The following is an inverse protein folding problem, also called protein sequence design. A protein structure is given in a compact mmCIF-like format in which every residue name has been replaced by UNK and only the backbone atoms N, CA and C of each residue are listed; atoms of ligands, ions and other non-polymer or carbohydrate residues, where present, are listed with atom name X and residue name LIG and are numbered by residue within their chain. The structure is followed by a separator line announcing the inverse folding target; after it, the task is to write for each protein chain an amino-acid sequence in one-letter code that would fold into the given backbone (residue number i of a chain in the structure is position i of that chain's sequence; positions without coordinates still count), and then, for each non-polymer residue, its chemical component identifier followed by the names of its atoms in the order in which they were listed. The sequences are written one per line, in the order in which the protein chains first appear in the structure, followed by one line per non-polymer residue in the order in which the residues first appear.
data_IF_412586402068
#
_entry.id   IF_412586402068
#
_cell.length_a   1.000
_cell.length_b   1.000
_cell.length_c   1.000
_cell.angle_alpha   90.00
_cell.angle_beta   90.00
_cell.angle_gamma   90.00
#
_symmetry.space_group_name_H-M   'P 1'
#
loop_
_entity.id
_entity.type
_entity.pdbx_description
1 polymer ?
#
# COMPACT_ATOMS: atom_id res chain seq x y z
N UNK A 1 -1.33 37.91 10.82
CA UNK A 1 -1.50 38.45 9.62
C UNK A 1 -0.64 37.58 8.37
N UNK A 2 -1.61 36.84 6.92
CA UNK A 2 -1.40 36.05 6.54
C UNK A 2 -0.90 37.08 5.58
N UNK A 3 0.23 36.54 4.80
CA UNK A 3 0.55 37.52 3.69
C UNK A 3 0.58 36.27 2.25
N UNK A 4 0.23 36.53 1.72
CA UNK A 4 0.22 35.33 -0.26
C UNK A 4 1.65 35.54 -0.51
N UNK A 5 2.41 34.20 -0.62
CA UNK A 5 3.67 34.88 -1.49
C UNK A 5 3.46 35.14 -2.63
N UNK A 6 4.46 35.81 -3.32
CA UNK A 6 4.21 36.67 -4.77
C UNK A 6 3.81 35.65 -5.86
N UNK A 7 2.65 36.05 -6.81
CA UNK A 7 2.78 34.87 -7.66
C UNK A 7 4.40 35.08 -8.75
N UNK A 8 4.46 33.43 -9.18
CA UNK A 8 5.91 33.17 -9.76
C UNK A 8 5.57 34.43 -11.01
N UNK A 9 6.57 35.12 -11.71
CA UNK A 9 6.65 35.58 -12.65
C UNK A 9 7.32 35.18 -14.17
N UNK A 10 7.39 35.25 -15.04
CA UNK A 10 7.96 34.76 -16.27
C UNK A 10 8.43 35.81 -17.16
N UNK A 11 9.23 35.94 -18.33
CA UNK A 11 9.42 36.64 -19.47
C UNK A 11 10.37 36.47 -20.52
N UNK A 12 10.08 36.90 -21.34
CA UNK A 12 10.49 36.28 -23.14
C UNK A 12 11.90 35.61 -22.91
N UNK A 13 12.54 35.87 -21.96
CA UNK A 13 14.01 35.35 -21.82
C UNK A 13 14.22 34.23 -20.99
N UNK A 14 13.26 34.21 -19.92
CA UNK A 14 12.90 33.05 -18.94
C UNK A 14 11.47 32.54 -19.04
N UNK A 15 11.05 31.86 -20.34
CA UNK A 15 9.46 31.50 -20.49
C UNK A 15 9.31 30.24 -19.29
N UNK A 16 9.82 30.03 -18.19
CA UNK A 16 9.43 29.25 -16.85
C UNK A 16 8.84 29.89 -15.70
N UNK A 17 8.19 29.04 -15.23
CA UNK A 17 7.03 29.86 -14.18
C UNK A 17 8.07 28.98 -12.48
N UNK A 18 8.52 28.04 -12.67
CA UNK A 18 9.10 27.73 -11.63
C UNK A 18 8.45 26.31 -10.93
N UNK A 19 7.52 26.23 -11.82
CA UNK A 19 6.18 24.69 -11.39
C UNK A 19 6.25 23.98 -12.33
N UNK A 20 5.95 22.38 -12.55
CA UNK A 20 5.29 21.68 -13.32
C UNK A 20 3.93 21.99 -13.67
N UNK A 21 3.12 22.42 -12.79
CA UNK A 21 1.87 22.73 -13.31
C UNK A 21 1.71 24.19 -13.92
N UNK A 22 3.09 24.83 -14.15
CA UNK A 22 2.00 26.36 -14.85
C UNK A 22 3.09 26.49 -15.65
N UNK A 23 2.51 27.46 -17.33
CA UNK A 23 3.19 27.68 -18.30
C UNK A 23 3.50 29.38 -17.78
N UNK A 24 4.49 29.46 -19.24
CA UNK A 24 4.86 31.43 -19.49
C UNK A 24 3.37 31.51 -20.89
N UNK A 25 2.47 32.83 -20.12
CA UNK A 25 1.64 32.82 -21.82
C UNK A 25 2.10 34.34 -21.79
N UNK A 26 3.09 34.17 -23.21
CA UNK A 26 3.69 35.23 -23.88
C UNK A 26 2.71 36.13 -24.74
N UNK A 27 1.66 35.46 -24.93
CA UNK A 27 1.06 35.96 -26.17
C UNK A 27 0.58 37.73 -25.86
N UNK A 28 0.85 38.32 -24.69
CA UNK A 28 0.42 39.47 -24.50
C UNK A 28 1.05 39.90 -23.42
N UNK A 29 1.26 39.80 -21.99
CA UNK A 29 2.03 40.48 -20.98
C UNK A 29 2.39 38.87 -20.27
N UNK A 30 3.72 38.88 -20.42
CA UNK A 30 4.03 37.33 -19.19
C UNK A 30 3.58 36.95 -18.22
N UNK A 31 3.06 36.59 -18.13
CA UNK A 31 2.51 35.82 -16.72
C UNK A 31 2.64 34.37 -16.47
N UNK A 32 2.29 33.58 -15.74
CA UNK A 32 2.43 32.24 -15.36
C UNK A 32 0.96 32.24 -15.17
N UNK A 33 0.86 30.97 -16.10
CA UNK A 33 -1.05 30.81 -16.01
C UNK A 33 -0.76 28.83 -15.89
N UNK A 34 -1.97 28.14 -15.23
CA UNK A 34 -2.24 26.53 -15.18
C UNK A 34 -1.77 25.80 -16.28
N UNK A 35 -1.41 24.86 -16.20
CA UNK A 35 -1.14 24.06 -17.79
C UNK A 35 -2.31 23.37 -18.10
N UNK A 36 -2.65 22.60 -18.96
CA UNK A 36 -3.90 21.85 -19.43
C UNK A 36 -3.80 20.81 -19.23
N UNK A 37 -4.96 19.78 -18.44
CA UNK A 37 -4.75 18.37 -18.69
C UNK A 37 -4.80 17.88 -20.03
N UNK A 38 -4.47 16.74 -20.12
CA UNK A 38 -4.80 15.75 -20.94
C UNK A 38 -6.24 15.68 -21.26
N UNK A 39 -6.50 16.39 -22.76
CA UNK A 39 -7.60 15.83 -23.62
C UNK A 39 -8.21 17.70 -23.79
N UNK A 40 -7.80 18.25 -22.54
CA UNK A 40 -8.29 19.73 -22.57
C UNK A 40 -7.97 20.42 -23.69
N UNK A 41 -9.29 21.69 -23.81
CA UNK A 41 -9.16 22.55 -24.91
C UNK A 41 -7.34 23.57 -24.37
N UNK A 42 -6.64 23.57 -26.19
CA UNK A 42 -5.26 24.69 -25.60
C UNK A 42 -5.55 25.87 -26.85
N UNK A 43 -6.90 25.61 -27.62
CA UNK A 43 -7.25 26.99 -28.56
C UNK A 43 -6.14 28.45 -28.78
N UNK A 44 -5.23 28.60 -29.42
CA UNK A 44 -4.60 29.90 -29.18
C UNK A 44 -3.14 29.76 -28.43
N UNK A 45 -2.93 28.29 -27.81
CA UNK A 45 -1.13 28.49 -27.26
C UNK A 45 -0.60 27.20 -27.85
N UNK A 46 -1.04 26.93 -29.21
CA UNK A 46 -0.16 26.08 -29.92
C UNK A 46 1.00 26.54 -29.92
N UNK A 47 2.43 25.99 -29.33
CA UNK A 47 3.61 26.10 -29.60
C UNK A 47 4.03 27.02 -28.31
N UNK A 48 3.20 26.92 -27.60
CA UNK A 48 4.03 27.14 -26.08
C UNK A 48 3.44 25.77 -25.15
N UNK A 49 3.74 25.88 -24.09
CA UNK A 49 3.94 24.84 -23.20
C UNK A 49 3.02 24.89 -22.56
N UNK A 50 1.41 24.86 -22.78
CA UNK A 50 0.09 25.24 -22.41
C UNK A 50 -0.11 23.46 -21.55
N UNK A 51 -0.17 22.44 -22.26
CA UNK A 51 -0.60 21.09 -21.84
C UNK A 51 0.46 20.51 -20.96
N UNK A 52 0.19 19.52 -19.66
CA UNK A 52 0.46 18.50 -19.12
C UNK A 52 0.97 17.93 -19.79
N UNK A 53 2.64 17.41 -19.22
CA UNK A 53 3.04 16.22 -20.04
C UNK A 53 2.33 15.72 -21.34
N UNK A 54 2.23 16.64 -22.20
CA UNK A 54 1.43 16.64 -23.35
C UNK A 54 1.45 17.35 -24.15
N UNK A 55 1.28 17.47 -25.78
CA UNK A 55 1.14 19.02 -26.60
C UNK A 55 0.04 18.84 -27.20
N UNK A 56 -0.23 20.33 -27.22
CA UNK A 56 -1.35 21.06 -28.09
C UNK A 56 -1.07 21.32 -29.74
N UNK A 57 -1.74 20.12 -30.16
CA UNK A 57 -2.17 20.11 -31.25
C UNK A 57 -3.64 19.75 -32.31
N UNK A 58 -3.88 20.96 -33.07
CA UNK A 58 -5.12 21.33 -33.31
C UNK A 58 -6.29 21.71 -32.19
N UNK A 59 -5.54 22.24 -31.56
CA UNK A 59 -6.66 23.06 -29.91
C UNK A 59 -6.56 22.44 -28.99
N UNK A 60 -6.11 20.61 -28.70
CA UNK A 60 -6.04 19.48 -27.89
C UNK A 60 -5.07 19.33 -27.53
N UNK A 61 -5.08 19.12 -26.13
CA UNK A 61 -4.24 18.76 -25.20
C UNK A 61 -3.72 16.92 -25.86
N UNK A 62 -3.17 16.31 -26.52
CA UNK A 62 -2.55 14.70 -26.75
C UNK A 62 -1.57 14.50 -26.08
N UNK A 63 -1.52 13.14 -26.30
CA UNK A 63 -0.20 12.91 -25.88
C UNK A 63 1.15 13.18 -27.11
N UNK A 64 2.33 13.58 -26.39
CA UNK A 64 3.05 13.97 -27.23
C UNK A 64 4.71 14.59 -26.28
N UNK A 65 5.43 14.42 -26.84
CA UNK A 65 6.67 15.22 -26.04
C UNK A 65 6.24 16.78 -25.39
N UNK A 66 6.81 17.45 -24.47
CA UNK A 66 6.19 18.79 -24.00
C UNK A 66 7.68 19.28 -24.79
N UNK A 67 6.88 20.83 -25.41
CA UNK A 67 8.09 21.60 -26.60
C UNK A 67 8.59 22.07 -25.49
N UNK A 68 10.27 22.36 -25.92
CA UNK A 68 10.80 22.94 -25.17
C UNK A 68 10.71 24.91 -25.13
N UNK A 69 11.03 25.08 -24.12
CA UNK A 69 11.85 25.25 -22.76
C UNK A 69 11.81 24.54 -21.93
N UNK A 70 10.79 23.74 -21.64
CA UNK A 70 10.99 23.01 -19.90
C UNK A 70 11.38 22.00 -20.42
N UNK A 71 12.26 21.72 -19.51
CA UNK A 71 13.17 20.50 -19.11
C UNK A 71 12.14 20.14 -17.66
N UNK A 72 11.82 19.00 -17.35
CA UNK A 72 11.22 18.39 -16.30
C UNK A 72 12.01 18.49 -14.66
N UNK A 73 12.18 19.50 -13.71
CA UNK A 73 12.89 19.69 -13.03
C UNK A 73 12.50 18.66 -11.88
N UNK A 74 11.01 18.46 -12.27
CA UNK A 74 10.53 17.06 -11.21
C UNK A 74 10.88 15.61 -11.51
N UNK A 75 12.22 15.54 -12.53
CA UNK A 75 12.97 14.10 -12.45
C UNK A 75 13.85 14.53 -11.39
N UNK A 76 13.80 13.81 -10.06
CA UNK A 76 13.91 13.57 -9.27
C UNK A 76 15.63 12.50 -9.52
N UNK A 77 16.55 13.18 -9.49
CA UNK A 77 18.15 12.58 -9.95
C UNK A 77 17.95 11.07 -10.05
N UNK A 78 18.51 10.56 -10.96
CA UNK A 78 18.60 9.33 -11.08
C UNK A 78 19.06 8.19 -9.46
N UNK A 79 19.93 9.20 -8.79
CA UNK A 79 19.99 8.28 -7.64
C UNK A 79 19.32 8.48 -6.72
N UNK A 80 18.64 9.81 -6.62
CA UNK A 80 17.64 9.92 -5.30
C UNK A 80 16.09 8.78 -5.90
N UNK A 81 16.20 8.51 -7.52
CA UNK A 81 14.65 7.56 -7.60
C UNK A 81 15.21 6.43 -7.57
N UNK A 82 16.21 6.14 -7.80
CA UNK A 82 17.12 4.52 -7.02
C UNK A 82 17.08 4.79 -6.05
N UNK A 83 16.88 5.59 -5.22
CA UNK A 83 17.01 5.37 -3.58
C UNK A 83 15.49 5.64 -3.02
N UNK A 84 14.75 5.84 -3.41
CA UNK A 84 13.08 6.16 -3.53
C UNK A 84 12.56 4.64 -3.62
N UNK A 85 13.12 4.47 -4.76
CA UNK A 85 12.78 2.44 -5.82
C UNK A 85 13.11 1.60 -4.79
N UNK A 86 14.47 1.86 -4.46
CA UNK A 86 15.04 0.71 -3.43
C UNK A 86 14.20 1.22 -1.60
N UNK A 87 13.75 1.80 -1.35
CA UNK A 87 12.87 2.32 -0.28
C UNK A 87 12.04 1.71 -0.16
N UNK A 88 10.84 2.09 -1.23
CA UNK A 88 9.77 1.53 -1.80
C UNK A 88 9.87 -0.25 -2.41
N UNK A 89 10.51 -0.82 -2.71
CA UNK A 89 11.13 -2.02 -2.87
C UNK A 89 11.41 -2.55 -1.17
N UNK A 90 11.99 -1.94 -0.57
CA UNK A 90 11.48 -2.51 1.10
C UNK A 90 10.29 -1.99 1.68
N UNK A 91 9.14 -1.78 0.86
CA UNK A 91 7.65 -0.96 1.53
C UNK A 91 6.96 -1.90 0.93
N UNK A 92 7.69 -3.10 0.11
CA UNK A 92 6.56 -3.97 -0.37
C UNK A 92 5.78 -4.62 0.73
N UNK A 93 4.75 -4.61 0.98
CA UNK A 93 3.97 -5.20 2.40
C UNK A 93 4.27 -6.60 1.87
N UNK A 94 5.03 -7.39 3.54
CA UNK A 94 5.37 -8.72 3.44
C UNK A 94 4.31 -9.46 4.05
N UNK A 95 3.08 -9.84 3.32
CA UNK A 95 1.84 -10.61 3.87
C UNK A 95 2.76 -11.54 4.36
N UNK A 96 3.20 -12.24 5.20
CA UNK A 96 3.52 -13.51 6.02
C UNK A 96 3.11 -12.73 7.20
N UNK A 97 2.22 -13.44 7.48
CA UNK A 97 1.35 -13.66 8.98
C UNK A 97 0.76 -15.18 9.01
N UNK A 98 1.00 -15.80 10.30
CA UNK A 98 -0.29 -16.47 10.63
C UNK A 98 -1.62 -15.96 10.82
N UNK A 99 -2.60 -17.05 10.54
CA UNK A 99 -4.28 -16.51 10.58
C UNK A 99 -4.91 -16.45 11.68
N UNK A 100 -4.01 -17.81 12.60
CA UNK A 100 -4.68 -17.92 13.82
C UNK A 100 -3.43 -18.62 14.81
N UNK A 101 -3.90 -18.27 16.47
CA UNK A 101 -2.95 -18.27 17.17
C UNK A 101 -2.07 -19.68 17.43
N UNK A 102 -2.55 -20.81 17.20
CA UNK A 102 -2.15 -21.95 17.39
C UNK A 102 -1.45 -22.52 16.14
N UNK A 103 -0.72 -21.71 14.77
CA UNK A 103 0.21 -22.35 14.13
C UNK A 103 1.61 -22.58 14.52
N UNK A 104 1.91 -21.96 15.79
CA UNK A 104 3.14 -22.61 15.89
C UNK A 104 3.25 -23.25 16.83
N UNK A 105 2.43 -23.91 17.50
CA UNK A 105 2.03 -25.10 18.48
C UNK A 105 1.89 -26.53 17.23
N UNK A 106 0.68 -25.58 15.99
CA UNK A 106 0.48 -27.01 15.35
C UNK A 106 1.57 -27.24 14.59
N UNK A 107 2.47 -26.54 14.13
CA UNK A 107 4.07 -26.65 13.34
C UNK A 107 4.66 -27.68 14.28
N UNK A 108 4.95 -26.98 15.31
CA UNK A 108 5.69 -27.68 16.03
C UNK A 108 5.21 -29.51 16.32
N UNK A 109 3.69 -29.90 16.31
CA UNK A 109 3.40 -30.95 16.39
C UNK A 109 3.20 -31.79 15.01
N UNK A 110 4.25 -31.38 13.89
CA UNK A 110 4.14 -31.54 12.46
C UNK A 110 3.19 -31.57 11.57
N UNK A 111 2.40 -30.63 12.08
CA UNK A 111 1.07 -29.80 11.23
C UNK A 111 1.30 -29.72 9.99
N UNK A 112 3.22 -28.83 9.71
CA UNK A 112 3.31 -28.65 8.33
C UNK A 112 3.64 -29.38 7.20
N UNK A 113 3.27 -30.72 7.80
CA UNK A 113 3.54 -31.53 6.77
C UNK A 113 3.08 -33.36 6.64
N UNK A 114 2.25 -33.01 8.21
CA UNK A 114 0.34 -33.70 8.15
C UNK A 114 -0.29 -32.91 7.51
N UNK A 115 -0.56 -31.78 7.38
CA UNK A 115 -1.47 -31.36 6.86
C UNK A 115 -1.12 -30.18 6.03
N UNK A 116 -0.21 -30.15 5.14
CA UNK A 116 0.00 -29.07 4.17
C UNK A 116 -0.68 -28.44 4.01
N UNK A 117 -1.61 -28.32 3.28
CA UNK A 117 -3.01 -27.34 2.62
C UNK A 117 -3.00 -26.24 3.77
N UNK A 118 -3.67 -26.43 4.57
CA UNK A 118 -4.38 -25.84 5.34
C UNK A 118 -2.96 -25.24 6.49
N UNK A 119 -1.87 -25.87 6.58
CA UNK A 119 -0.95 -24.64 7.62
C UNK A 119 0.21 -23.76 6.75
N UNK A 120 -0.03 -24.25 4.87
CA UNK A 120 0.06 -23.67 4.01
C UNK A 120 -0.75 -22.18 4.04
N UNK A 121 -1.66 -22.25 4.18
CA UNK A 121 -2.45 -21.39 3.74
C UNK A 121 -3.11 -20.25 5.29
N UNK A 122 -2.37 -21.02 6.76
CA UNK A 122 -3.02 -20.21 7.79
C UNK A 122 -2.05 -20.27 8.44
N UNK A 123 -0.57 -20.92 8.27
CA UNK A 123 0.50 -20.86 9.05
C UNK A 123 2.03 -20.81 8.37
N UNK A 124 1.40 -20.01 7.47
CA UNK A 124 2.35 -19.65 6.28
C UNK A 124 3.59 -19.37 7.06
N UNK A 125 4.19 -18.22 7.94
CA UNK A 125 5.20 -17.66 9.00
C UNK A 125 5.63 -19.06 9.86
N UNK A 126 4.64 -19.81 10.58
CA UNK A 126 5.34 -20.50 11.35
C UNK A 126 5.24 -22.09 10.14
N UNK A 127 5.32 -22.28 9.39
CA UNK A 127 5.97 -23.37 8.44
C UNK A 127 7.06 -22.98 7.74
N UNK A 128 7.43 -22.03 7.67
CA UNK A 128 8.69 -21.27 7.02
C UNK A 128 8.05 -20.85 5.41
N UNK A 129 6.60 -20.81 5.47
CA UNK A 129 6.44 -20.85 3.63
C UNK A 129 6.79 -19.64 3.20
N UNK A 130 7.11 -18.17 4.33
CA UNK A 130 7.30 -17.09 3.91
C UNK A 130 8.46 -16.53 5.63
N UNK A 131 8.80 -15.46 4.87
CA UNK A 131 9.64 -14.83 5.99
C UNK A 131 9.27 -13.55 6.52
N UNK A 132 8.75 -14.09 8.21
CA UNK A 132 7.99 -12.59 8.95
C UNK A 132 8.87 -11.55 9.06
N UNK A 133 8.35 -10.09 8.82
CA UNK A 133 9.32 -8.68 8.83
C UNK A 133 8.90 -8.56 10.17
N UNK A 134 8.24 -9.48 11.49
CA UNK A 134 8.10 -9.02 13.11
C UNK A 134 9.50 -9.83 13.51
N UNK A 135 9.63 -9.59 14.99
CA UNK A 135 9.72 -10.46 15.87
C UNK A 135 8.76 -11.70 16.02
N UNK A 136 9.03 -12.81 15.61
CA UNK A 136 8.42 -14.11 16.25
C UNK A 136 8.49 -14.33 17.92
N UNK A 137 9.94 -14.40 18.37
CA UNK A 137 10.05 -14.45 19.94
C UNK A 137 9.00 -12.72 20.48
N UNK A 138 8.35 -12.30 20.28
CA UNK A 138 8.00 -11.56 21.03
C UNK A 138 6.29 -11.99 20.86
N UNK A 139 5.64 -12.53 21.90
CA UNK A 139 4.31 -12.99 21.75
C UNK A 139 3.73 -12.24 21.76
N UNK A 140 4.11 -11.00 22.92
CA UNK A 140 3.08 -9.73 23.23
C UNK A 140 3.13 -8.19 22.25
N UNK A 141 3.08 -8.36 21.40
CA UNK A 141 3.44 -7.19 20.06
C UNK A 141 2.25 -7.48 19.11
N UNK A 142 2.12 -6.01 18.46
CA UNK A 142 1.73 -5.79 17.51
C UNK A 142 2.45 -6.43 16.22
N UNK A 143 2.05 -7.28 15.29
CA UNK A 143 2.85 -7.75 14.41
C UNK A 143 2.58 -6.87 12.79
N UNK A 144 1.19 -6.25 12.91
CA UNK A 144 0.26 -5.76 11.79
C UNK A 144 0.59 -3.92 12.22
N UNK A 145 1.22 -2.92 11.23
CA UNK A 145 1.31 -1.89 11.68
C UNK A 145 -0.57 -1.00 11.63
N UNK A 146 -1.73 -1.58 10.91
CA UNK A 146 -2.81 -1.68 11.48
C UNK A 146 -3.28 -2.12 12.83
N UNK A 147 -2.74 -2.42 13.56
CA UNK A 147 -3.86 -3.08 14.44
C UNK A 147 -4.39 -1.56 15.60
N UNK A 148 -3.34 -0.36 15.42
CA UNK A 148 -4.00 0.34 16.19
C UNK A 148 -5.33 0.85 15.95
N UNK A 149 -5.35 0.52 14.38
CA UNK A 149 -6.30 1.37 13.65
C UNK A 149 -8.09 0.16 13.90
N UNK A 150 -7.67 -1.05 13.61
CA UNK A 150 -8.33 -2.14 13.87
C UNK A 150 -8.90 -2.14 15.19
N UNK A 151 -7.89 -2.03 16.16
CA UNK A 151 -9.06 -2.09 17.67
C UNK A 151 -9.72 -0.90 17.60
N UNK A 152 -9.37 0.35 17.09
CA UNK A 152 -10.52 1.48 17.39
C UNK A 152 -11.77 0.74 16.32
N UNK A 153 -11.83 0.10 15.19
CA UNK A 153 -12.39 -0.35 14.48
C UNK A 153 -13.26 -1.72 14.90
N UNK A 154 -13.29 -2.02 16.64
CA UNK A 154 -13.53 -3.40 16.76
C UNK A 154 -13.40 -4.25 16.69
N UNK A 155 -12.43 -4.70 15.35
CA UNK A 155 -11.96 -5.64 14.77
C UNK A 155 -11.47 -7.17 16.02
N UNK A 156 -11.10 -6.69 17.11
CA UNK A 156 -10.62 -7.69 18.11
C UNK A 156 -11.84 -8.03 18.38
N UNK A 157 -12.53 -8.61 17.96
CA UNK A 157 -13.91 -9.56 18.02
C UNK A 157 -13.97 -9.89 17.02
N UNK A 158 -15.46 -10.94 16.96
CA UNK A 158 -16.13 -11.72 15.96
C UNK A 158 -15.23 -12.07 14.78
N UNK A 159 -16.01 -12.26 13.67
CA UNK A 159 -15.01 -12.76 12.81
C UNK A 159 -13.09 -12.18 12.53
N UNK A 160 -13.02 -11.42 13.32
CA UNK A 160 -11.62 -11.36 12.93
C UNK A 160 -10.04 -11.83 14.23
N UNK A 161 -11.25 -12.06 15.07
CA UNK A 161 -10.95 -12.88 16.63
C UNK A 161 -9.40 -13.73 16.33
N UNK A 162 -9.36 -14.79 15.68
CA UNK A 162 -8.51 -15.16 15.46
C UNK A 162 -7.07 -14.42 14.67
N UNK A 163 -7.38 -13.36 13.88
CA UNK A 163 -6.02 -12.53 13.08
C UNK A 163 -5.58 -12.00 14.22
N UNK A 164 -6.60 -11.20 14.73
CA UNK A 164 -6.21 -10.07 15.91
C UNK A 164 -5.64 -10.88 17.19
N UNK A 165 -5.87 -11.96 17.50
CA UNK A 165 -5.41 -12.61 18.81
C UNK A 165 -3.67 -12.90 17.91
N UNK A 166 -3.55 -13.62 16.73
CA UNK A 166 -2.49 -13.89 16.35
C UNK A 166 -1.48 -12.72 16.64
N UNK A 167 -1.70 -11.25 15.97
CA UNK A 167 -1.31 -10.58 15.35
C UNK A 167 -1.29 -8.86 15.93
N UNK A 168 -2.26 -8.89 16.53
CA UNK A 168 -2.69 -7.21 17.47
C UNK A 168 -2.46 -7.38 18.69
N UNK A 169 -2.17 -8.15 19.33
CA UNK A 169 -1.88 -9.03 20.96
C UNK A 169 -1.76 -7.52 21.69
N UNK A 170 -0.86 -6.68 21.28
CA UNK A 170 -1.08 -5.32 22.27
C UNK A 170 -2.12 -4.45 22.18
N UNK A 171 -2.26 -4.49 20.88
CA UNK A 171 -3.64 -3.38 20.55
C UNK A 171 -4.75 -3.90 21.35
N UNK A 172 -5.18 -5.29 21.36
CA UNK A 172 -6.46 -5.68 21.61
C UNK A 172 -6.49 -6.21 22.88
N UNK A 173 -5.25 -6.09 23.91
CA UNK A 173 -4.92 -6.15 25.29
C UNK A 173 -4.82 -7.37 25.59
N UNK A 174 -4.65 -8.76 24.69
CA UNK A 174 -4.73 -9.75 24.72
C UNK A 174 -3.44 -11.09 25.15
N UNK A 175 -2.51 -9.90 25.85
CA UNK A 175 -1.60 -10.27 26.34
C UNK A 175 -1.43 -11.20 27.69
N UNK A 176 -2.09 -11.22 28.59
CA UNK A 176 -2.14 -11.84 29.89
C UNK A 176 -2.70 -12.84 29.87
N UNK A 177 -3.16 -13.74 28.46
CA UNK A 177 -3.07 -15.30 28.29
C UNK A 177 -2.37 -15.57 27.56
N UNK A 178 -2.22 -16.77 27.37
CA UNK A 178 -0.86 -17.66 26.32
C UNK A 178 -2.20 -17.33 25.31
N UNK A 179 -1.62 -17.46 23.85
CA UNK A 179 -2.81 -17.08 22.87
C UNK A 179 -2.70 -18.69 22.63
N UNK A 180 -2.15 -19.72 22.98
CA UNK A 180 -2.25 -21.33 22.51
C UNK A 180 -3.41 -22.32 23.43
N UNK A 181 -3.87 -21.54 24.30
CA UNK A 181 -4.56 -22.32 25.56
C UNK A 181 -5.84 -23.32 24.84
N UNK A 182 -6.67 -22.32 23.98
CA UNK A 182 -7.55 -23.42 22.97
C UNK A 182 -7.09 -24.05 22.16
N UNK A 183 -5.61 -24.13 21.75
CA UNK A 183 -5.27 -24.57 20.69
C UNK A 183 -5.76 -26.78 20.58
N UNK A 184 -6.14 -27.20 21.75
CA UNK A 184 -6.02 -28.45 21.65
C UNK A 184 -7.99 -28.68 21.69
N UNK A 185 -8.71 -27.76 22.38
CA UNK A 185 -10.15 -27.37 22.21
C UNK A 185 -10.31 -27.47 20.59
N UNK A 186 -9.33 -27.14 19.80
CA UNK A 186 -9.69 -26.26 18.26
C UNK A 186 -9.05 -27.30 18.03
N UNK A 187 -8.46 -28.30 17.62
CA UNK A 187 -8.02 -29.77 17.07
C UNK A 187 -9.28 -30.44 17.53
N UNK A 188 -9.61 -30.79 18.26
CA UNK A 188 -10.70 -31.93 19.00
C UNK A 188 -12.18 -31.21 18.32
N UNK A 189 -12.55 -29.95 17.78
CA UNK A 189 -13.75 -30.07 17.47
C UNK A 189 -13.72 -30.12 15.75
N UNK A 190 -12.24 -29.78 14.97
CA UNK A 190 -11.78 -30.20 13.91
C UNK A 190 -12.19 -31.22 13.44
N UNK A 191 -11.27 -32.15 14.82
CA UNK A 191 -11.74 -33.82 14.40
C UNK A 191 -13.18 -34.42 14.16
N UNK A 192 -14.21 -33.84 15.16
CA UNK A 192 -15.29 -33.48 15.04
C UNK A 192 -16.03 -33.35 14.10
N UNK A 193 -15.93 -32.63 13.43
CA UNK A 193 -16.66 -31.64 12.21
C UNK A 193 -16.00 -32.43 10.49
N UNK A 194 -14.60 -33.56 10.93
CA UNK A 194 -14.40 -34.16 9.72
C UNK A 194 -15.10 -36.01 10.22
N UNK A 195 -15.43 -36.21 11.12
CA UNK A 195 -15.94 -37.43 11.93
C UNK A 195 -17.84 -37.33 11.38
N UNK A 196 -18.40 -35.78 11.36
CA UNK A 196 -19.98 -36.15 11.36
C UNK A 196 -19.58 -35.18 9.33
N UNK A 197 -18.70 -35.64 8.97
CA UNK A 197 -19.35 -35.39 6.96
C UNK A 197 -20.48 -36.46 6.36
N UNK A 198 -21.52 -35.73 5.54
CA UNK A 198 -22.56 -35.94 5.26
C UNK A 198 -22.91 -37.80 4.94
N UNK A 199 -23.57 -38.49 5.44
CA UNK A 199 -23.68 -39.71 4.89
C UNK A 199 -24.72 -39.47 3.30
N UNK A 200 -23.91 -39.80 3.07
CA UNK A 200 -24.67 -39.46 1.26
C UNK A 200 -25.51 -40.20 0.90
N UNK A 201 -26.95 -39.92 1.21
CA UNK A 201 -28.00 -40.41 1.08
C UNK A 201 -28.73 -40.72 -0.20
N UNK A 202 -28.06 -42.13 -0.62
CA UNK A 202 -28.63 -42.76 -1.67
C UNK A 202 -30.20 -42.94 -1.64
N UNK A 203 -30.68 -42.11 -2.15
CA UNK A 203 -32.32 -42.03 -2.93
C UNK A 203 -32.33 -41.74 -4.02
#
# INVERSE_FOLDING_TARGET
MYRFAPRPGCNFEIPTCGSPYLFCDTRVTPHCVSKIKLGGLCTGFEGLDACFNSICVAGRCIPGVTPAPFVPQTALSVNLRGQIARQHASRQFNDCFNRIPCCEQWAKEGGCYTDKYHMAKFCAAACGKCRPSYNISNECNDRHVSCKQWKNENHCFGNSDDFMAENCRSSCGLCGTPKNMDCQERKSLLKKLKQSGPEMSNK
#
